data_IF_511402906313
#
_entry.id   IF_511402906313
#
_cell.length_a   1.000
_cell.length_b   1.000
_cell.length_c   1.000
_cell.angle_alpha   90.00
_cell.angle_beta   90.00
_cell.angle_gamma   90.00
#
_symmetry.space_group_name_H-M   'P 1'
#
loop_
_entity.id
_entity.type
_entity.pdbx_description
1 polymer ?
#
# COMPACT_ATOMS: atom_id res chain seq x y z
N UNK A 1 -5.39 13.44 -12.70
CA UNK A 1 -4.42 12.94 -12.29
C UNK A 1 -3.87 11.65 -12.21
N UNK A 2 -3.12 11.22 -12.65
CA UNK A 2 -3.01 9.58 -12.73
C UNK A 2 -2.10 9.48 -11.10
N UNK A 3 -2.76 8.39 -10.78
CA UNK A 3 -2.33 7.55 -8.94
C UNK A 3 -1.02 7.07 -9.82
N UNK A 4 0.36 7.50 -9.47
CA UNK A 4 1.74 6.94 -10.05
C UNK A 4 1.88 5.75 -8.58
N UNK A 5 1.17 5.62 -8.01
CA UNK A 5 1.36 4.46 -6.89
C UNK A 5 0.72 3.12 -7.38
N UNK A 6 -0.07 3.01 -7.96
CA UNK A 6 -0.77 1.63 -8.33
C UNK A 6 0.41 0.96 -9.66
N UNK A 7 0.21 0.07 -9.25
CA UNK A 7 1.19 -1.19 -9.74
C UNK A 7 2.82 -0.95 -9.25
N UNK A 8 3.09 0.00 -8.17
CA UNK A 8 4.55 -0.09 -7.65
C UNK A 8 4.56 -0.84 -6.49
N UNK A 9 5.75 -1.51 -6.72
CA UNK A 9 5.75 -1.41 -5.18
C UNK A 9 6.23 -0.54 -4.45
N UNK A 10 5.79 -0.92 -2.61
CA UNK A 10 5.85 0.57 -2.11
C UNK A 10 6.27 -0.32 -0.72
N UNK A 11 6.67 0.56 0.28
CA UNK A 11 6.56 0.17 1.77
C UNK A 11 5.66 1.31 2.38
N UNK A 12 5.08 0.79 3.24
CA UNK A 12 3.66 1.48 4.49
C UNK A 12 4.49 1.76 5.52
N UNK A 13 4.27 2.93 6.07
CA UNK A 13 4.67 2.72 7.76
C UNK A 13 3.17 3.14 8.28
N UNK A 14 3.06 2.05 9.11
CA UNK A 14 1.85 2.15 9.94
C UNK A 14 1.84 2.61 11.20
N UNK A 15 1.18 3.24 11.83
CA UNK A 15 0.78 3.60 13.15
C UNK A 15 1.62 2.94 14.51
N UNK A 16 2.56 3.03 14.69
CA UNK A 16 2.99 1.96 16.00
C UNK A 16 4.70 1.53 15.66
N UNK A 17 5.17 2.15 14.76
CA UNK A 17 6.57 1.75 13.70
C UNK A 17 6.03 0.43 12.87
N UNK A 18 5.08 -0.01 12.79
CA UNK A 18 4.94 -1.56 11.87
C UNK A 18 5.51 -0.94 10.93
N UNK A 19 5.74 -1.66 9.70
CA UNK A 19 6.56 -1.53 8.54
C UNK A 19 5.75 -2.96 7.89
N UNK A 20 5.06 -2.22 6.32
CA UNK A 20 4.34 -3.67 5.53
C UNK A 20 4.96 -2.93 3.89
N UNK A 21 5.57 -4.21 3.19
CA UNK A 21 5.77 -4.21 2.05
C UNK A 21 4.98 -4.42 1.36
N UNK A 22 5.00 -3.86 -0.05
CA UNK A 22 3.73 -5.14 -0.77
C UNK A 22 3.87 -4.27 -2.41
N UNK A 23 3.15 -4.68 -3.11
CA UNK A 23 2.58 -4.14 -4.52
C UNK A 23 1.43 -3.37 -4.31
N UNK A 24 1.14 -1.98 -4.55
CA UNK A 24 0.25 -1.17 -4.27
C UNK A 24 -0.87 -1.60 -5.79
N UNK A 25 -2.15 -2.40 -5.58
CA UNK A 25 -2.94 -2.98 -6.44
C UNK A 25 -4.35 -2.35 -7.01
N UNK A 26 -4.76 -1.11 -5.78
CA UNK A 26 -6.01 -0.33 -6.37
C UNK A 26 -6.09 0.24 -5.10
N UNK A 27 -7.24 1.41 -5.01
CA UNK A 27 -7.95 1.48 -3.86
C UNK A 27 -9.13 0.77 -3.81
N UNK A 28 -9.83 0.69 -2.66
CA UNK A 28 -11.24 0.07 -2.16
C UNK A 28 -12.01 1.22 -2.29
N UNK A 29 -13.33 0.67 -2.54
CA UNK A 29 -14.64 1.80 -2.49
C UNK A 29 -14.61 2.57 -1.88
N UNK A 30 -13.80 2.44 -0.47
CA UNK A 30 -13.86 3.74 0.38
C UNK A 30 -12.31 4.60 0.78
N UNK A 31 -11.62 4.40 -0.28
CA UNK A 31 -10.74 4.79 -0.42
C UNK A 31 -9.09 4.44 -0.03
N UNK A 32 -9.51 3.00 1.14
CA UNK A 32 -8.17 2.57 1.44
C UNK A 32 -7.49 2.20 0.49
N UNK A 33 -6.22 2.07 0.35
CA UNK A 33 -4.86 1.55 -0.60
C UNK A 33 -5.10 -0.30 -0.27
N UNK A 34 -5.26 -0.83 -1.40
CA UNK A 34 -5.08 -2.44 -1.29
C UNK A 34 -3.64 -2.74 -2.01
N UNK A 35 -2.76 -3.25 -0.83
CA UNK A 35 -1.33 -3.77 -0.88
C UNK A 35 -1.52 -5.18 -1.03
N UNK A 36 -0.88 -5.82 -2.02
CA UNK A 36 -0.58 -7.29 -1.94
C UNK A 36 0.70 -7.42 -1.50
N UNK A 37 0.86 -8.14 -0.31
CA UNK A 37 2.37 -8.43 0.72
C UNK A 37 2.78 -9.41 -0.23
N UNK A 38 3.90 -9.81 0.14
CA UNK A 38 4.80 -10.72 -0.63
C UNK A 38 4.38 -12.21 -0.22
N UNK A 39 3.23 -12.38 0.78
CA UNK A 39 2.91 -14.06 1.22
C UNK A 39 1.79 -13.83 0.06
N UNK A 40 1.25 -12.72 -1.01
CA UNK A 40 -0.30 -13.11 -1.51
C UNK A 40 -1.14 -12.10 -0.77
N UNK A 41 -0.95 -12.22 0.23
CA UNK A 41 -2.18 -11.50 1.12
C UNK A 41 -2.21 -9.81 1.12
N UNK A 42 -4.02 -9.82 0.56
CA UNK A 42 -4.63 -8.32 0.35
C UNK A 42 -4.58 -7.74 1.36
N UNK A 43 -3.85 -6.57 1.88
CA UNK A 43 -3.80 -5.57 2.78
C UNK A 43 -4.35 -4.59 2.49
N UNK A 44 -5.57 -4.08 3.60
CA UNK A 44 -6.52 -2.53 3.21
C UNK A 44 -5.97 -1.50 4.30
N UNK A 45 -4.97 -0.84 3.59
CA UNK A 45 -4.75 0.53 4.49
C UNK A 45 -5.46 1.35 4.15
N UNK A 46 -5.69 2.13 5.46
CA UNK A 46 -6.84 3.34 5.78
C UNK A 46 -5.71 4.52 5.75
N UNK A 47 -4.91 4.47 6.80
CA UNK A 47 -3.59 5.18 7.26
C UNK A 47 -2.16 4.72 7.28
N UNK A 48 -1.63 5.71 6.85
CA UNK A 48 -0.41 5.13 6.75
C UNK A 48 0.69 5.88 5.62
N UNK A 49 1.95 6.72 6.05
CA UNK A 49 2.70 6.78 4.91
C UNK A 49 3.10 5.41 4.09
N UNK A 50 3.60 6.35 2.41
CA UNK A 50 3.74 5.58 1.55
C UNK A 50 4.97 5.85 0.63
N UNK A 51 5.95 5.20 0.75
CA UNK A 51 7.47 4.71 0.27
C UNK A 51 7.50 4.32 -1.04
N UNK A 52 7.26 5.19 -1.97
CA UNK A 52 7.81 3.89 -3.63
C UNK A 52 9.12 3.76 -3.09
N UNK A 53 9.30 2.20 -3.97
CA UNK A 53 10.34 1.62 -3.78
C UNK A 53 11.09 1.72 -5.23
N UNK A 54 12.36 2.50 -5.16
CA UNK A 54 12.53 2.43 -6.97
C UNK A 54 12.92 0.57 -7.40
#
# INVERSE_FOLDING_TARGET
>A
AACDTIGKRVRIELIGSEQTEGTAEGLASDGALRLRAKNGKVLEIRAGDVIHLR
#
